data_IF_214379897466
#
_entry.id   IF_214379897466
#
_cell.length_a   1.000
_cell.length_b   1.000
_cell.length_c   1.000
_cell.angle_alpha   90.00
_cell.angle_beta   90.00
_cell.angle_gamma   90.00
#
_symmetry.space_group_name_H-M   'P 1'
#
loop_
_entity.id
_entity.type
_entity.pdbx_description
1 polymer ?
#
# COMPACT_ATOMS: atom_id res chain seq x y z
N UNK A 1 2.69 13.26 -0.46
CA UNK A 1 1.59 12.72 -0.21
C UNK A 1 1.37 12.57 1.40
N UNK A 2 0.00 13.04 1.70
CA UNK A 2 0.19 12.91 3.24
C UNK A 2 -0.68 11.36 3.90
N UNK A 3 -1.12 11.73 4.80
CA UNK A 3 -1.37 10.07 5.39
C UNK A 3 -3.08 10.29 4.83
N UNK A 4 -3.83 10.86 4.63
CA UNK A 4 -4.95 11.56 4.44
C UNK A 4 -5.27 10.84 2.92
N UNK A 5 -4.62 11.38 2.18
CA UNK A 5 -4.20 11.29 0.60
C UNK A 5 -4.02 9.95 0.11
N UNK A 6 -2.98 9.37 1.11
CA UNK A 6 -2.68 7.69 0.84
C UNK A 6 -3.70 6.76 1.22
N UNK A 7 -4.76 7.28 2.52
CA UNK A 7 -5.55 6.32 2.36
C UNK A 7 -6.72 6.32 1.41
N UNK A 8 -7.00 7.49 0.84
CA UNK A 8 -7.80 8.21 -0.29
C UNK A 8 -7.25 6.81 -1.64
N UNK A 9 -6.48 6.80 -1.67
CA UNK A 9 -5.73 6.70 -2.90
C UNK A 9 -5.46 4.81 -3.07
N UNK A 10 -5.51 4.51 -1.60
CA UNK A 10 -5.25 3.39 -1.11
C UNK A 10 -6.83 2.38 -1.64
N UNK A 11 -8.12 3.33 -0.89
CA UNK A 11 -9.18 2.92 -0.62
C UNK A 11 -9.66 2.55 -2.67
N UNK A 12 -9.08 3.75 -2.93
CA UNK A 12 -9.55 3.46 -4.68
C UNK A 12 -8.97 2.41 -5.50
N UNK A 13 -8.03 1.85 -4.89
CA UNK A 13 -6.60 1.42 -6.03
C UNK A 13 -7.09 -0.13 -5.28
N UNK A 14 -7.68 -0.10 -3.70
CA UNK A 14 -7.93 -1.48 -3.55
C UNK A 14 -9.54 -2.50 -3.53
N UNK A 15 -9.96 -0.91 -3.49
CA UNK A 15 -11.53 -1.59 -2.99
C UNK A 15 -11.66 -1.82 -1.51
N UNK A 16 -11.16 -0.98 -0.80
CA UNK A 16 -11.17 -1.32 0.58
C UNK A 16 -12.10 -0.09 1.11
N UNK A 17 -12.65 -0.30 2.54
CA UNK A 17 -13.52 0.85 2.96
C UNK A 17 -12.45 1.88 3.39
N UNK A 18 -12.49 2.86 3.66
CA UNK A 18 -11.69 3.70 4.44
C UNK A 18 -10.80 3.04 5.54
N UNK A 19 -11.90 2.51 6.36
CA UNK A 19 -11.97 1.96 7.63
C UNK A 19 -10.74 0.88 7.51
N UNK A 20 -10.73 0.24 6.72
CA UNK A 20 -9.69 -0.99 6.32
C UNK A 20 -8.45 -0.58 6.08
N UNK A 21 -8.55 0.80 4.85
CA UNK A 21 -7.30 1.16 4.42
C UNK A 21 -6.55 1.87 5.92
N UNK A 22 -7.24 2.63 6.48
CA UNK A 22 -6.66 3.03 8.05
C UNK A 22 -5.80 2.19 8.43
N UNK A 23 -6.02 1.30 8.38
CA UNK A 23 -5.71 -0.03 9.15
C UNK A 23 -4.64 -1.16 8.15
N UNK A 24 -4.29 -0.59 6.71
CA UNK A 24 -3.41 -0.71 6.17
C UNK A 24 -2.51 -0.05 6.39
N UNK A 25 -2.61 1.21 6.49
CA UNK A 25 -1.54 2.24 7.08
C UNK A 25 -1.07 2.37 8.07
N UNK A 26 -1.59 2.01 9.03
CA UNK A 26 -1.43 1.66 10.55
C UNK A 26 -0.10 0.60 10.54
N UNK A 27 -0.52 -0.64 9.74
CA UNK A 27 0.84 -1.88 9.79
C UNK A 27 1.77 -0.85 9.34
N UNK A 28 1.84 -0.53 7.99
CA UNK A 28 3.10 0.00 7.33
C UNK A 28 3.14 1.14 7.94
N UNK A 29 2.93 1.72 8.89
CA UNK A 29 3.72 2.88 10.14
C UNK A 29 4.34 2.36 11.07
N UNK A 30 3.96 1.26 11.40
CA UNK A 30 4.42 0.44 12.11
C UNK A 30 5.51 -0.39 11.85
N UNK A 31 5.91 -0.44 10.58
CA UNK A 31 6.98 -1.45 10.34
C UNK A 31 7.69 -0.38 8.91
N UNK A 32 8.92 -0.91 8.95
CA UNK A 32 9.71 -0.67 7.76
C UNK A 32 9.27 -1.54 6.25
N UNK A 33 8.76 -0.43 5.38
CA UNK A 33 8.38 -0.92 4.80
C UNK A 33 8.68 -1.67 3.45
N UNK A 34 10.28 -1.31 3.60
CA UNK A 34 11.38 -1.87 2.82
C UNK A 34 12.01 -3.12 3.35
N UNK A 35 11.77 -3.40 4.54
CA UNK A 35 12.67 -4.52 5.29
C UNK A 35 11.98 -5.65 6.21
N UNK A 36 10.62 -5.37 6.12
CA UNK A 36 9.65 -6.07 6.90
C UNK A 36 8.37 -6.66 5.46
N UNK A 37 8.61 -6.28 4.51
CA UNK A 37 7.15 -6.98 3.22
C UNK A 37 6.61 -7.95 3.71
N UNK A 38 7.18 -9.49 4.37
CA UNK A 38 6.43 -10.56 4.75
C UNK A 38 5.74 -10.31 6.28
N UNK A 39 6.30 -9.61 7.12
CA UNK A 39 5.62 -8.64 8.84
C UNK A 39 4.17 -8.49 7.96
N UNK A 40 4.52 -7.66 7.36
CA UNK A 40 3.58 -6.18 6.78
C UNK A 40 2.21 -7.24 6.37
N UNK A 41 2.53 -8.00 5.30
CA UNK A 41 1.30 -9.03 4.66
C UNK A 41 1.01 -9.99 6.01
N UNK A 42 1.48 -10.32 6.66
CA UNK A 42 1.01 -11.02 7.52
C UNK A 42 0.10 -10.33 8.86
N UNK A 43 0.91 -9.08 8.97
CA UNK A 43 -0.35 -8.48 9.85
C UNK A 43 -1.71 -7.78 9.10
N UNK A 44 -1.36 -7.72 7.51
CA UNK A 44 -2.68 -7.10 7.21
C UNK A 44 -3.49 -8.25 7.15
N UNK A 45 -2.67 -9.49 6.57
CA UNK A 45 -4.16 -10.09 6.77
C UNK A 45 -4.77 -10.77 7.86
N UNK A 46 -4.26 -10.38 8.88
CA UNK A 46 -4.85 -11.01 10.44
C UNK A 46 -5.81 -9.57 10.39
N UNK A 47 -5.28 -7.99 10.60
CA UNK A 47 -6.09 -7.25 10.91
C UNK A 47 -7.27 -7.16 9.74
N UNK A 48 -7.21 -7.44 8.64
CA UNK A 48 -8.33 -7.28 7.94
C UNK A 48 -8.80 -8.71 7.81
N UNK A 49 -8.73 -9.43 8.39
CA UNK A 49 -9.50 -10.80 8.23
C UNK A 49 -9.33 -11.37 6.86
N UNK A 50 -8.07 -11.44 6.08
CA UNK A 50 -8.29 -11.87 4.65
C UNK A 50 -7.20 -12.48 4.37
N UNK A 51 -6.71 -13.39 3.42
CA UNK A 51 -5.85 -14.27 2.86
C UNK A 51 -4.22 -13.60 3.00
N UNK A 52 -3.78 -14.00 2.82
CA UNK A 52 -2.43 -13.54 2.73
C UNK A 52 -1.76 -13.00 1.02
N UNK A 53 -2.48 -13.77 0.16
CA UNK A 53 -2.32 -13.54 -1.11
C UNK A 53 -3.20 -12.18 -0.99
N UNK A 54 -4.28 -12.05 -0.89
CA UNK A 54 -4.84 -10.72 -1.21
C UNK A 54 -3.99 -9.46 -0.15
N UNK A 55 -3.79 -9.96 0.91
CA UNK A 55 -2.50 -8.97 1.41
C UNK A 55 -1.73 -8.47 0.87
N UNK A 56 -0.82 -9.14 0.24
CA UNK A 56 0.13 -9.29 -0.79
C UNK A 56 -0.33 -8.18 -1.59
N UNK A 57 -1.39 -8.68 -2.65
CA UNK A 57 -2.20 -7.85 -3.61
C UNK A 57 -2.13 -6.04 -3.10
N UNK A 58 -2.82 -6.35 -1.87
CA UNK A 58 -3.11 -4.64 -1.15
C UNK A 58 -1.63 -4.01 -0.69
N UNK A 59 -0.20 -4.66 -0.44
CA UNK A 59 0.65 -3.72 0.01
C UNK A 59 1.40 -3.91 -1.56
N UNK A 60 1.26 -4.86 -2.39
CA UNK A 60 2.01 -3.74 -3.64
C UNK A 60 1.01 -3.03 -4.38
N UNK A 61 -0.18 -2.43 -4.07
CA UNK A 61 -0.60 -1.36 -4.49
C UNK A 61 -0.24 -0.20 -3.45
N UNK A 62 0.07 -0.51 -2.06
CA UNK A 62 0.16 0.50 -1.40
C UNK A 62 1.59 1.01 -2.12
N UNK A 63 2.39 0.36 -2.01
CA UNK A 63 4.00 0.73 -2.82
C UNK A 63 3.80 1.35 -3.86
N UNK A 64 2.90 0.62 -4.66
CA UNK A 64 2.60 1.49 -5.97
C UNK A 64 2.48 3.31 -5.93
N UNK A 65 1.59 3.34 -4.53
CA UNK A 65 1.23 4.54 -4.50
C UNK A 65 1.97 5.03 -4.05
N UNK A 66 2.91 4.67 -2.95
CA UNK A 66 3.82 5.47 -2.25
C UNK A 66 5.18 5.62 -3.13
N UNK A 67 5.59 4.57 -4.00
CA UNK A 67 6.42 5.00 -4.96
C UNK A 67 6.32 5.36 -6.26
N UNK A 68 5.06 5.33 -6.49
CA UNK A 68 4.09 5.25 -8.00
C UNK A 68 4.08 6.96 -8.48
N UNK A 69 4.04 7.59 -7.25
CA UNK A 69 3.70 9.56 -7.57
C UNK A 69 5.39 9.83 -8.02
N UNK A 70 6.06 9.46 -7.56
CA UNK A 70 7.40 9.53 -7.92
C UNK A 70 7.84 9.02 -8.79
N UNK A 71 7.10 7.86 -9.49
CA UNK A 71 7.82 6.64 -10.49
C UNK A 71 6.78 7.31 -11.87
N UNK A 72 5.75 7.99 -11.78
CA UNK A 72 5.02 8.36 -12.49
C UNK A 72 5.51 9.62 -13.25
N UNK A 73 6.39 10.67 -12.29
CA UNK A 73 7.30 11.57 -13.21
C UNK A 73 8.45 11.39 -13.93
N UNK A 74 9.26 10.58 -12.98
CA UNK A 74 10.37 9.78 -13.52
C UNK A 74 10.02 8.66 -15.15
N UNK A 75 8.83 7.85 -14.85
CA UNK A 75 9.15 6.87 -16.16
C UNK A 75 8.92 7.50 -17.51
N UNK A 76 7.98 8.47 -17.22
CA UNK A 76 8.15 9.39 -18.20
C UNK A 76 8.80 9.52 -18.98
N UNK A 77 9.73 9.27 -18.45
CA UNK A 77 11.58 9.60 -19.83
C UNK A 77 11.48 8.10 -19.95
N UNK A 78 11.21 7.71 -19.46
CA UNK A 78 11.27 6.10 -20.35
C UNK A 78 9.94 5.29 -20.43
N UNK A 79 10.41 6.00 -20.41
CA UNK A 79 10.24 5.75 -20.28
C UNK A 79 10.14 5.65 -20.79
N UNK A 80 10.16 6.16 -21.06
CA UNK A 80 10.56 6.00 -21.06
C UNK A 80 10.11 6.03 -20.21
N UNK A 81 10.34 6.04 -20.19
CA UNK A 81 10.92 5.77 -19.76
C UNK A 81 10.81 5.94 -20.04
#
# INVERSE_FOLDING_TARGET
MNKTDFIAELAKKTGLSAADSEKVNEVIESNNLLGNAAKIVSQIAAKLNISEEQAQDILAKAKDIIGGGIMDKIKNPFGGQ
#
